data_IF_619857301297
#
_entry.id   IF_619857301297
#
_cell.length_a   1.000
_cell.length_b   1.000
_cell.length_c   1.000
_cell.angle_alpha   90.00
_cell.angle_beta   90.00
_cell.angle_gamma   90.00
#
_symmetry.space_group_name_H-M   'P 1'
#
loop_
_entity.id
_entity.type
_entity.pdbx_description
1 polymer ?
#
# COMPACT_ATOMS: atom_id res chain seq x y z
N UNK A 1 -33.08 -29.27 -17.24
CA UNK A 1 -31.84 -29.00 -18.48
C UNK A 1 -31.28 -27.63 -17.79
N UNK A 2 -30.02 -28.16 -17.86
CA UNK A 2 -29.48 -26.67 -17.42
C UNK A 2 -28.63 -25.81 -18.25
N UNK A 3 -29.09 -25.27 -19.61
CA UNK A 3 -28.31 -24.05 -20.48
C UNK A 3 -27.07 -24.20 -20.00
N UNK A 4 -26.23 -25.05 -20.57
CA UNK A 4 -25.10 -24.95 -20.73
C UNK A 4 -24.67 -23.44 -21.90
N UNK A 5 -24.18 -22.79 -21.83
CA UNK A 5 -23.45 -21.68 -22.57
C UNK A 5 -22.80 -22.01 -23.74
N UNK A 6 -23.10 -21.92 -25.17
CA UNK A 6 -21.98 -23.00 -25.25
C UNK A 6 -20.33 -21.92 -25.51
N UNK A 7 -19.49 -22.60 -25.72
CA UNK A 7 -18.36 -21.97 -25.48
C UNK A 7 -17.63 -20.74 -26.25
N UNK A 8 -18.63 -20.56 -27.35
CA UNK A 8 -18.74 -19.69 -28.45
C UNK A 8 -19.05 -18.26 -27.94
N UNK A 9 -20.37 -18.31 -26.87
CA UNK A 9 -21.26 -17.34 -26.30
C UNK A 9 -20.65 -16.41 -24.79
N UNK A 10 -19.76 -17.32 -24.16
CA UNK A 10 -18.68 -16.80 -23.09
C UNK A 10 -17.30 -16.34 -24.24
N UNK A 11 -16.25 -16.15 -25.29
CA UNK A 11 -15.52 -16.46 -25.69
C UNK A 11 -16.12 -14.86 -26.26
N UNK A 12 -17.56 -14.24 -27.35
CA UNK A 12 -17.71 -13.12 -27.38
C UNK A 12 -18.07 -11.94 -26.45
N UNK A 13 -18.84 -12.32 -24.94
CA UNK A 13 -18.33 -11.60 -23.62
C UNK A 13 -16.88 -11.12 -23.53
N UNK A 14 -15.87 -12.13 -23.53
CA UNK A 14 -15.13 -11.57 -22.97
C UNK A 14 -13.66 -10.80 -23.98
N UNK A 15 -14.20 -10.96 -25.45
CA UNK A 15 -13.96 -10.46 -26.20
C UNK A 15 -14.63 -8.68 -26.29
N UNK A 16 -15.74 -8.90 -26.15
CA UNK A 16 -16.58 -7.30 -25.83
C UNK A 16 -15.87 -6.46 -24.72
N UNK A 17 -15.33 -7.09 -23.26
CA UNK A 17 -14.62 -6.85 -22.50
C UNK A 17 -13.38 -6.14 -22.24
N UNK A 18 -12.67 -6.78 -23.32
CA UNK A 18 -11.29 -6.05 -23.58
C UNK A 18 -11.18 -5.55 -24.82
N UNK A 19 -11.98 -4.88 -25.16
CA UNK A 19 -11.60 -4.27 -26.56
C UNK A 19 -11.01 -2.98 -26.24
N UNK A 20 -9.72 -2.38 -26.67
CA UNK A 20 -9.18 -0.88 -26.67
C UNK A 20 -10.24 -0.19 -26.50
N UNK A 21 -9.25 1.11 -25.73
CA UNK A 21 -10.47 2.46 -25.64
C UNK A 21 -10.87 2.92 -26.80
N UNK A 22 -12.57 3.31 -27.26
CA UNK A 22 -12.99 3.22 -28.94
C UNK A 22 -12.79 5.03 -29.09
N UNK A 23 -12.41 5.19 -28.00
CA UNK A 23 -12.52 6.80 -28.71
C UNK A 23 -11.50 7.75 -27.28
N UNK A 24 -10.83 8.98 -27.70
CA UNK A 24 -10.20 9.71 -26.50
C UNK A 24 -10.93 9.83 -25.08
N UNK A 25 -11.78 9.94 -25.07
CA UNK A 25 -12.85 10.40 -23.77
C UNK A 25 -12.43 8.81 -22.69
N UNK A 26 -12.54 7.57 -23.22
CA UNK A 26 -12.16 6.59 -22.80
C UNK A 26 -10.99 5.98 -22.54
N UNK A 27 -10.03 6.87 -23.39
CA UNK A 27 -8.56 6.35 -23.19
C UNK A 27 -8.10 7.40 -22.17
N UNK A 28 -8.81 8.74 -21.89
CA UNK A 28 -8.54 9.08 -20.66
C UNK A 28 -9.13 9.14 -19.35
N UNK A 29 -10.13 8.52 -19.60
CA UNK A 29 -10.74 7.83 -17.96
C UNK A 29 -10.20 6.84 -17.55
N UNK A 30 -9.53 6.03 -18.79
CA UNK A 30 -8.67 4.75 -18.15
C UNK A 30 -6.86 5.29 -17.66
N UNK A 31 -6.99 6.56 -18.12
CA UNK A 31 -5.55 6.92 -17.76
C UNK A 31 -5.71 7.69 -16.49
N UNK A 32 -6.60 8.62 -16.27
CA UNK A 32 -7.25 9.00 -14.75
C UNK A 32 -7.26 8.07 -13.72
N UNK A 33 -8.00 7.00 -14.17
CA UNK A 33 -7.98 5.77 -13.33
C UNK A 33 -6.72 5.29 -12.78
N UNK A 34 -5.67 4.91 -13.99
CA UNK A 34 -4.29 4.24 -13.67
C UNK A 34 -3.48 5.40 -12.62
N UNK A 35 -3.76 6.47 -12.85
CA UNK A 35 -3.30 7.93 -11.76
C UNK A 35 -3.87 7.80 -10.45
N UNK A 36 -5.27 7.24 -10.26
CA UNK A 36 -5.55 6.98 -9.14
C UNK A 36 -5.04 5.85 -8.16
N UNK A 37 -4.69 5.22 -9.11
CA UNK A 37 -4.23 3.53 -8.70
C UNK A 37 -2.73 3.75 -8.15
N UNK A 38 -2.00 4.50 -9.25
CA UNK A 38 -0.52 4.63 -8.59
C UNK A 38 -0.48 5.56 -7.69
N UNK A 39 -1.14 6.50 -7.60
CA UNK A 39 -1.34 7.41 -6.12
C UNK A 39 -1.19 6.47 -5.11
N UNK A 40 -2.10 5.67 -4.71
CA UNK A 40 -2.90 4.86 -4.06
C UNK A 40 -1.46 3.54 -3.63
N UNK A 41 -0.50 3.68 -4.41
CA UNK A 41 0.66 2.36 -4.40
C UNK A 41 1.41 3.14 -3.08
N UNK A 42 1.30 4.76 -2.93
CA UNK A 42 2.49 5.39 -2.23
C UNK A 42 1.47 5.82 -0.94
N UNK A 43 -0.03 6.25 -0.72
CA UNK A 43 -0.31 6.60 0.13
C UNK A 43 -1.07 5.25 0.90
N UNK A 44 -0.80 5.00 2.21
CA UNK A 44 -0.89 3.68 2.60
C UNK A 44 -2.53 4.21 3.32
N UNK A 45 -3.01 2.87 3.33
CA UNK A 45 -5.00 2.59 3.97
C UNK A 45 -5.87 2.49 2.31
N UNK A 46 -5.05 3.17 1.16
CA UNK A 46 -6.27 3.23 0.23
C UNK A 46 -5.58 1.79 -0.91
N UNK A 47 -6.40 1.12 -1.72
CA UNK A 47 -6.31 -0.15 -2.22
C UNK A 47 -6.31 0.55 -3.57
N UNK A 48 -5.78 0.09 -4.70
CA UNK A 48 -5.92 -0.10 -5.99
C UNK A 48 -7.01 -0.74 -6.20
N UNK A 49 -7.22 -1.58 -5.93
CA UNK A 49 -8.81 -2.61 -6.21
C UNK A 49 -9.56 -1.73 -6.06
N UNK A 50 -9.73 -0.85 -5.14
CA UNK A 50 -11.30 -0.01 -4.24
C UNK A 50 -11.37 0.51 -5.44
N UNK A 51 -9.36 1.94 -6.04
CA UNK A 51 -10.22 2.68 -6.80
C UNK A 51 -10.43 1.93 -8.01
N UNK A 52 -10.10 0.87 -8.39
CA UNK A 52 -10.55 -0.06 -10.13
C UNK A 52 -12.44 -0.41 -9.55
N UNK A 53 -12.65 -0.71 -9.02
CA UNK A 53 -14.01 -1.33 -8.37
C UNK A 53 -15.01 0.35 -8.22
N UNK A 54 -14.72 1.15 -7.88
CA UNK A 54 -15.16 2.61 -7.96
C UNK A 54 -15.95 3.31 -9.31
N UNK A 55 -14.43 3.02 -10.05
CA UNK A 55 -14.49 3.46 -11.82
C UNK A 55 -14.94 2.64 -12.43
N UNK A 56 -15.77 1.08 -11.86
CA UNK A 56 -16.07 0.30 -12.27
C UNK A 56 -15.07 -0.33 -13.58
N UNK A 57 -14.01 -0.45 -13.57
CA UNK A 57 -13.03 -1.54 -14.58
C UNK A 57 -12.37 -2.55 -13.48
N UNK A 58 -12.34 -2.32 -12.57
CA UNK A 58 -12.19 -3.63 -12.04
C UNK A 58 -11.77 -5.20 -12.40
N UNK A 59 -13.36 -5.49 -12.98
CA UNK A 59 -13.48 -6.98 -14.01
C UNK A 59 -13.08 -6.96 -15.13
N UNK A 60 -12.85 -5.65 -15.88
CA UNK A 60 -12.00 -5.73 -17.11
C UNK A 60 -10.60 -5.45 -16.74
N UNK A 61 -9.96 -4.96 -16.32
CA UNK A 61 -8.75 -4.55 -15.84
C UNK A 61 -8.08 -6.11 -15.11
N UNK A 62 -9.29 -6.95 -14.48
CA UNK A 62 -8.26 -8.85 -13.86
C UNK A 62 -8.82 -9.42 -15.16
N UNK A 63 -9.68 -9.40 -16.44
CA UNK A 63 -9.44 -9.88 -17.39
C UNK A 63 -8.33 -9.97 -17.95
N UNK A 64 -8.77 -8.53 -18.64
CA UNK A 64 -7.08 -7.81 -19.78
C UNK A 64 -5.95 -8.43 -19.24
N UNK A 65 -5.68 -8.55 -17.81
CA UNK A 65 -4.37 -8.89 -16.73
C UNK A 65 -4.39 -10.65 -16.97
N UNK A 66 -5.28 -10.96 -17.10
CA UNK A 66 -5.12 -12.95 -16.85
C UNK A 66 -5.04 -13.30 -18.39
N UNK A 67 -5.57 -12.31 -19.19
CA UNK A 67 -5.38 -12.93 -20.19
C UNK A 67 -4.54 -12.34 -21.36
N UNK A 68 -3.38 -12.02 -20.70
CA UNK A 68 -2.39 -10.73 -21.23
C UNK A 68 -1.51 -11.66 -22.41
N UNK A 69 -1.17 -12.50 -22.44
CA UNK A 69 -0.07 -13.89 -23.53
C UNK A 69 -1.22 -14.59 -24.12
N UNK A 70 -2.56 -14.14 -23.83
CA UNK A 70 -3.52 -14.86 -24.94
C UNK A 70 -4.13 -14.27 -26.43
N UNK A 71 -4.19 -12.98 -25.79
CA UNK A 71 -4.57 -11.68 -26.32
C UNK A 71 -3.73 -10.35 -26.22
N UNK A 72 -2.11 -10.54 -26.47
CA UNK A 72 -1.53 -9.05 -26.18
C UNK A 72 -1.67 -8.48 -26.49
N UNK A 73 -2.25 -8.02 -28.14
CA UNK A 73 -2.08 -6.67 -28.53
C UNK A 73 -3.24 -6.27 -27.77
N UNK A 74 -4.60 -6.55 -27.49
CA UNK A 74 -5.93 -6.32 -27.59
C UNK A 74 -5.91 -6.12 -25.43
N UNK A 75 -5.40 -6.79 -24.51
CA UNK A 75 -5.03 -6.61 -23.45
C UNK A 75 -3.92 -5.44 -23.07
N UNK A 76 -2.63 -5.28 -23.62
CA UNK A 76 -1.67 -4.30 -23.60
C UNK A 76 -2.45 -2.96 -24.37
N UNK A 77 -2.84 -2.94 -25.40
CA UNK A 77 -3.76 -1.45 -26.02
C UNK A 77 -4.72 -1.05 -24.70
N UNK A 78 -5.77 -2.24 -24.08
CA UNK A 78 -6.88 -1.70 -23.21
C UNK A 78 -5.75 -1.18 -21.59
N UNK A 79 -4.74 -1.97 -21.46
CA UNK A 79 -3.70 -1.32 -20.20
C UNK A 79 -2.86 -0.46 -20.17
N UNK A 80 -2.21 0.00 -21.21
CA UNK A 80 -1.38 1.18 -22.07
C UNK A 80 -2.20 2.59 -20.92
N UNK A 81 -3.60 3.24 -20.78
CA UNK A 81 -3.67 4.20 -20.94
C UNK A 81 -3.64 4.23 -19.33
N UNK A 82 -3.82 2.84 -18.39
CA UNK A 82 -3.84 3.12 -17.20
C UNK A 82 -2.40 2.88 -16.73
N UNK A 83 -1.43 1.62 -17.05
CA UNK A 83 -0.19 1.87 -17.48
C UNK A 83 0.59 3.42 -16.85
N UNK A 84 0.31 4.01 -17.91
CA UNK A 84 0.96 5.44 -18.33
C UNK A 84 0.25 6.19 -17.10
N UNK A 85 -0.77 5.75 -16.87
CA UNK A 85 -2.05 6.93 -15.56
C UNK A 85 -1.04 6.72 -14.11
N UNK A 86 -1.07 5.10 -14.03
CA UNK A 86 -0.56 4.83 -12.67
C UNK A 86 1.24 5.39 -12.22
N UNK A 87 1.89 5.27 -13.75
CA UNK A 87 3.33 5.82 -13.71
C UNK A 87 3.29 7.34 -13.06
N UNK A 88 2.45 8.26 -13.96
CA UNK A 88 2.37 9.83 -13.48
C UNK A 88 1.37 9.85 -12.36
N UNK A 89 0.63 8.88 -11.89
CA UNK A 89 0.25 8.89 -10.47
C UNK A 89 1.19 8.39 -9.32
N UNK A 90 2.17 7.31 -9.64
CA UNK A 90 3.13 7.10 -8.67
C UNK A 90 4.21 8.33 -8.67
N UNK A 91 4.61 8.73 -9.63
CA UNK A 91 5.70 9.93 -10.04
C UNK A 91 5.32 11.13 -8.55
N UNK A 92 3.70 11.68 -9.10
CA UNK A 92 3.07 12.97 -8.82
C UNK A 92 2.98 12.61 -6.62
N UNK A 93 2.38 11.16 -6.67
CA UNK A 93 2.00 10.46 -5.55
C UNK A 93 3.60 10.83 -4.67
N UNK A 94 4.81 10.03 -5.65
CA UNK A 94 6.01 10.23 -4.85
C UNK A 94 6.84 11.82 -4.12
N UNK A 95 6.74 12.53 -5.12
CA UNK A 95 6.91 13.89 -4.95
C UNK A 95 6.56 14.71 -4.44
N UNK A 96 4.61 14.75 -4.39
CA UNK A 96 3.77 15.26 -3.47
C UNK A 96 4.23 15.00 -2.05
N UNK A 97 4.38 13.45 -1.36
CA UNK A 97 4.53 12.88 0.01
C UNK A 97 5.70 13.52 -0.05
N UNK A 98 6.69 13.49 -0.55
CA UNK A 98 8.28 13.21 -0.11
C UNK A 98 8.08 15.15 0.01
N UNK A 99 7.46 15.93 -0.27
CA UNK A 99 7.52 17.40 -0.24
C UNK A 99 6.87 17.64 0.81
N UNK A 100 5.83 17.27 1.34
CA UNK A 100 4.92 17.58 2.37
C UNK A 100 5.60 17.17 3.82
N UNK A 101 6.56 15.54 3.41
CA UNK A 101 6.90 15.39 4.50
C UNK A 101 7.77 16.32 5.19
N UNK A 102 8.50 16.94 4.33
CA UNK A 102 9.65 17.74 4.82
C UNK A 102 9.27 19.45 5.14
N UNK A 103 7.67 19.58 4.85
CA UNK A 103 7.09 20.64 5.23
C UNK A 103 5.99 20.79 7.00
N UNK A 104 5.63 19.43 6.93
CA UNK A 104 4.31 19.07 7.58
C UNK A 104 4.77 17.03 8.12
N UNK A 105 5.58 17.04 8.87
CA UNK A 105 5.81 15.30 8.69
C UNK A 105 4.51 14.91 9.68
N UNK A 106 4.42 15.31 10.64
CA UNK A 106 3.56 15.17 11.87
C UNK A 106 2.07 15.13 10.78
N UNK A 107 1.73 15.90 10.13
CA UNK A 107 0.49 15.40 9.85
C UNK A 107 0.48 15.31 8.44
N UNK A 108 1.26 14.56 7.68
CA UNK A 108 1.27 13.82 6.94
C UNK A 108 0.80 12.45 7.64
N UNK A 109 2.02 11.66 8.49
CA UNK A 109 1.78 10.70 9.41
C UNK A 109 0.10 10.77 10.10
N UNK A 110 -0.15 11.50 10.61
CA UNK A 110 -1.88 11.45 10.64
C UNK A 110 -2.90 11.85 9.78
N UNK A 111 -2.76 12.12 8.61
CA UNK A 111 -2.99 11.95 7.47
C UNK A 111 -3.05 10.46 6.58
N UNK A 112 -1.94 9.49 6.72
CA UNK A 112 -2.12 8.34 6.58
C UNK A 112 -2.60 7.67 7.85
N UNK A 113 -2.59 7.85 9.01
CA UNK A 113 -3.01 6.77 9.91
C UNK A 113 -4.30 6.83 9.63
N UNK A 114 -5.00 8.00 9.78
CA UNK A 114 -6.72 8.62 9.15
C UNK A 114 -6.98 7.86 7.77
N UNK A 115 -6.20 7.53 6.88
CA UNK A 115 -6.66 6.55 5.71
C UNK A 115 -6.70 4.84 5.91
N UNK A 116 -5.26 4.78 6.83
CA UNK A 116 -5.59 3.09 7.65
C UNK A 116 -6.55 3.01 8.90
N UNK A 117 -7.05 3.80 9.47
CA UNK A 117 -7.99 3.60 10.33
C UNK A 117 -9.51 3.74 9.67
N UNK A 118 -9.40 4.83 8.71
CA UNK A 118 -10.96 4.60 8.02
C UNK A 118 -11.30 3.19 6.84
N UNK A 119 -10.18 2.36 5.84
CA UNK A 119 -10.05 1.00 5.84
C UNK A 119 -10.02 -0.07 6.54
N UNK A 120 -9.65 0.51 8.10
CA UNK A 120 -9.89 -1.24 8.88
C UNK A 120 -11.10 -1.72 9.10
N UNK A 121 -12.29 -1.17 8.72
CA UNK A 121 -13.53 -1.62 8.65
C UNK A 121 -13.50 -2.73 8.09
N UNK A 122 -12.97 -2.56 6.72
CA UNK A 122 -12.93 -3.57 5.49
C UNK A 122 -12.17 -5.21 5.80
N UNK A 123 -11.29 -5.05 6.91
CA UNK A 123 -10.21 -6.26 7.57
C UNK A 123 -11.13 -6.48 8.85
N UNK A 124 -11.56 -5.99 9.49
CA UNK A 124 -12.19 -5.98 11.07
C UNK A 124 -13.39 -6.92 10.53
N UNK A 125 -14.42 -6.67 9.57
CA UNK A 125 -15.61 -7.12 9.42
C UNK A 125 -15.75 -8.51 8.82
N UNK A 126 -14.45 -9.07 8.81
CA UNK A 126 -14.12 -10.34 8.02
C UNK A 126 -13.79 -11.29 9.60
N UNK A 127 -13.74 -10.88 10.76
CA UNK A 127 -14.02 -11.79 11.89
C UNK A 127 -15.32 -11.46 12.34
N UNK A 128 -16.08 -10.62 12.13
CA UNK A 128 -16.90 -10.05 13.16
C UNK A 128 -17.97 -11.05 12.96
N UNK A 129 -18.79 -10.94 14.42
CA UNK A 129 -19.88 -12.28 14.76
C UNK A 129 -18.90 -13.82 14.89
N UNK A 130 -17.68 -14.22 14.40
CA UNK A 130 -17.11 -14.85 14.84
C UNK A 130 -16.98 -15.53 15.94
N UNK A 131 -16.61 -16.50 16.61
CA UNK A 131 -16.33 -17.56 18.20
C UNK A 131 -15.27 -17.03 18.23
N UNK A 132 -15.05 -16.35 19.58
CA UNK A 132 -13.49 -16.28 20.00
C UNK A 132 -12.68 -17.19 20.85
N UNK A 133 -12.25 -18.05 20.21
CA UNK A 133 -11.12 -19.00 21.07
C UNK A 133 -9.60 -18.56 21.30
N UNK A 134 -9.68 -18.84 22.29
CA UNK A 134 -8.17 -18.88 22.51
C UNK A 134 -6.96 -18.60 21.41
N UNK A 135 -6.90 -19.50 20.64
CA UNK A 135 -5.87 -19.56 19.35
C UNK A 135 -6.42 -18.18 18.68
N UNK A 136 -7.67 -18.25 18.91
CA UNK A 136 -8.00 -16.67 17.82
C UNK A 136 -7.84 -15.45 18.18
N UNK A 137 -7.69 -15.24 19.49
CA UNK A 137 -7.50 -14.06 20.47
C UNK A 137 -6.16 -14.09 20.59
N UNK A 138 -5.07 -15.10 20.73
CA UNK A 138 -3.62 -15.18 21.00
C UNK A 138 -3.20 -14.55 19.22
N UNK A 139 -3.67 -15.28 18.59
CA UNK A 139 -3.07 -15.10 16.95
C UNK A 139 -3.62 -12.98 16.61
N UNK A 140 -4.58 -12.64 17.44
CA UNK A 140 -4.72 -11.02 17.04
C UNK A 140 -4.03 -10.58 17.77
N UNK A 141 -3.77 -10.76 19.29
CA UNK A 141 -2.66 -10.42 20.02
C UNK A 141 -1.07 -10.04 19.50
N UNK A 142 -1.15 -11.29 19.52
CA UNK A 142 0.27 -11.43 18.44
C UNK A 142 0.44 -10.52 17.32
N UNK A 143 -0.59 -10.79 16.08
CA UNK A 143 -0.22 -10.09 15.05
C UNK A 143 -0.51 -8.33 15.44
N UNK A 144 -1.21 -7.86 16.70
CA UNK A 144 -1.31 -6.72 17.01
C UNK A 144 0.18 -6.31 17.63
N UNK A 145 1.07 -6.67 18.43
CA UNK A 145 2.22 -6.68 19.07
C UNK A 145 3.07 -6.20 18.13
N UNK A 146 3.52 -7.72 17.10
CA UNK A 146 4.39 -7.77 16.15
C UNK A 146 4.77 -6.23 15.45
N UNK A 147 3.96 -5.24 14.87
CA UNK A 147 3.90 -4.39 13.96
C UNK A 147 4.72 -3.13 15.17
N UNK A 148 3.97 -3.29 16.36
CA UNK A 148 4.66 -2.44 17.31
C UNK A 148 5.80 -2.65 17.80
N UNK A 149 6.25 -3.64 17.92
CA UNK A 149 7.74 -3.76 18.90
C UNK A 149 8.65 -4.06 18.03
N UNK A 150 8.40 -3.99 16.87
CA UNK A 150 9.07 -4.12 15.53
C UNK A 150 9.67 -2.63 15.42
N UNK A 151 8.80 -1.62 15.50
CA UNK A 151 9.03 -0.36 15.02
C UNK A 151 9.53 0.22 16.15
N UNK A 152 9.27 -0.36 17.14
CA UNK A 152 9.97 0.44 18.39
C UNK A 152 11.33 0.02 18.50
N UNK A 153 11.27 -1.52 18.47
CA UNK A 153 12.75 -2.44 18.66
C UNK A 153 13.98 -1.32 17.50
N UNK A 154 13.29 -0.97 16.11
CA UNK A 154 14.20 -0.76 15.10
C UNK A 154 14.37 0.94 15.19
N UNK A 155 13.48 1.65 15.72
CA UNK A 155 13.70 3.40 16.20
C UNK A 155 14.74 3.45 17.45
N UNK A 156 14.82 2.17 18.66
CA UNK A 156 15.46 1.97 19.87
C UNK A 156 17.24 1.57 19.18
N UNK A 157 17.03 0.64 18.36
CA UNK A 157 18.49 0.05 17.54
C UNK A 157 19.26 1.06 16.68
N UNK A 158 18.40 1.95 15.70
CA UNK A 158 18.66 2.40 14.97
C UNK A 158 18.66 4.68 14.91
N UNK A 159 18.39 4.66 16.35
CA UNK A 159 18.39 6.48 17.08
C UNK A 159 17.90 6.71 15.91
N UNK A 160 18.31 7.86 16.08
CA UNK A 160 17.39 9.12 15.37
C UNK A 160 17.44 8.90 13.59
N UNK A 161 16.24 8.55 13.58
CA UNK A 161 16.42 8.04 11.62
C UNK A 161 17.76 7.76 10.91
N UNK A 162 17.19 6.95 10.09
CA UNK A 162 18.15 7.13 8.78
C UNK A 162 18.45 8.49 8.27
N UNK A 163 19.30 9.30 8.82
CA UNK A 163 19.13 10.71 8.02
C UNK A 163 19.79 9.86 6.59
N UNK A 164 19.11 10.65 5.77
CA UNK A 164 19.50 10.86 4.74
C UNK A 164 20.12 10.07 3.76
N UNK A 165 21.18 9.77 4.65
CA UNK A 165 23.17 9.25 4.22
C UNK A 165 22.66 7.54 4.75
N UNK A 166 21.27 6.86 4.69
CA UNK A 166 21.55 5.50 4.83
C UNK A 166 21.90 4.62 3.05
N UNK A 167 21.99 5.54 2.31
CA UNK A 167 22.58 4.74 1.02
C UNK A 167 24.15 5.65 0.95
N UNK A 168 24.83 6.32 1.71
CA UNK A 168 25.83 7.18 1.18
C UNK A 168 27.11 5.84 1.30
N UNK A 169 27.01 5.07 1.47
CA UNK A 169 28.28 3.36 1.32
C UNK A 169 27.23 2.25 1.27
N UNK A 170 27.19 1.99 0.46
CA UNK A 170 26.40 0.27 0.05
C UNK A 170 27.57 -0.35 -0.06
N UNK A 171 27.15 -1.28 1.08
CA UNK A 171 27.71 -2.25 1.38
C UNK A 171 27.15 -3.64 0.71
N UNK A 172 27.99 -4.80 0.88
CA UNK A 172 27.54 -6.01 0.14
C UNK A 172 26.49 -6.75 0.84
N UNK A 173 26.35 -6.74 2.05
CA UNK A 173 25.53 -7.46 2.98
C UNK A 173 23.82 -6.46 2.56
N UNK A 174 23.84 -5.07 2.81
CA UNK A 174 22.67 -4.15 2.18
C UNK A 174 21.55 -5.07 0.94
N UNK A 175 22.37 -5.61 -0.14
CA UNK A 175 22.25 -6.32 -0.94
C UNK A 175 21.02 -7.08 -0.70
N UNK A 176 21.15 -8.06 0.42
CA UNK A 176 20.47 -9.03 1.01
C UNK A 176 19.12 -8.45 2.13
N UNK A 177 19.54 -7.60 3.04
CA UNK A 177 18.64 -7.19 3.52
C UNK A 177 17.69 -6.53 2.76
N UNK A 178 17.78 -5.69 1.63
CA UNK A 178 16.58 -5.04 1.01
C UNK A 178 16.05 -6.49 0.05
N UNK A 179 16.90 -7.56 -0.55
CA UNK A 179 16.02 -8.50 -0.73
C UNK A 179 15.19 -9.51 0.33
N UNK A 180 15.80 -9.18 1.61
CA UNK A 180 14.41 -9.77 2.88
C UNK A 180 13.43 -8.57 2.69
N UNK A 181 13.98 -7.18 2.53
CA UNK A 181 12.73 -5.68 2.67
C UNK A 181 11.68 -5.99 1.62
N UNK A 182 12.31 -5.89 0.41
CA UNK A 182 11.56 -7.06 -0.64
C UNK A 182 10.45 -7.65 -0.84
N UNK A 183 11.00 -9.31 0.11
CA UNK A 183 10.12 -10.10 0.74
C UNK A 183 9.09 -9.59 1.73
N UNK A 184 9.68 -9.22 2.45
CA UNK A 184 8.44 -8.17 3.47
C UNK A 184 7.51 -7.56 3.12
N UNK A 185 7.88 -6.60 2.11
CA UNK A 185 6.89 -5.89 1.49
C UNK A 185 6.25 -6.11 0.74
N UNK A 186 6.60 -7.71 -0.12
CA UNK A 186 5.12 -8.89 -0.95
C UNK A 186 4.67 -9.03 0.20
N UNK A 187 4.46 -9.76 1.45
CA UNK A 187 3.67 -9.93 2.37
C UNK A 187 2.36 -8.63 2.45
N UNK A 188 3.13 -7.38 2.46
CA UNK A 188 1.87 -6.61 2.80
C UNK A 188 1.30 -6.22 1.87
N UNK A 189 1.42 -6.52 0.26
CA UNK A 189 0.37 -6.55 -0.87
C UNK A 189 -0.48 -8.00 -1.06
N UNK A 190 -0.08 -9.34 -0.62
CA UNK A 190 -0.63 -10.24 -0.03
C UNK A 190 -1.57 -10.28 0.52
N UNK A 191 -1.53 -9.41 1.84
CA UNK A 191 -1.86 -9.62 3.22
C UNK A 191 -2.96 -8.18 3.25
N UNK A 192 -4.36 -8.61 3.31
CA UNK A 192 -5.39 -7.27 3.36
C UNK A 192 -5.32 -6.17 4.31
N UNK A 193 -5.51 -5.45 4.32
CA UNK A 193 -5.46 -4.03 5.02
C UNK A 193 -3.77 -3.93 6.00
N UNK A 194 -2.91 -4.50 5.24
CA UNK A 194 -0.90 -3.97 5.57
C UNK A 194 -1.27 -2.87 4.12
N UNK A 195 0.23 -2.03 4.49
CA UNK A 195 0.58 -1.30 3.57
C UNK A 195 1.94 -1.31 3.38
N UNK A 196 2.37 -1.33 2.10
CA UNK A 196 4.47 -1.33 2.62
C UNK A 196 4.47 0.09 2.38
N UNK A 197 4.43 1.37 1.89
CA UNK A 197 4.49 2.52 2.86
C UNK A 197 4.49 2.46 4.23
N UNK A 198 3.88 2.17 4.95
CA UNK A 198 3.61 2.18 6.67
C UNK A 198 4.63 1.09 7.00
N UNK A 199 4.35 -0.40 6.06
CA UNK A 199 5.75 -0.84 6.34
C UNK A 199 7.39 -0.55 6.54
N UNK A 200 7.69 0.18 5.29
CA UNK A 200 8.11 0.63 5.06
C UNK A 200 8.95 1.97 6.31
N UNK A 201 7.72 2.68 6.14
CA UNK A 201 8.06 3.70 7.39
C UNK A 201 8.56 2.87 8.78
N UNK A 202 7.73 2.01 8.87
CA UNK A 202 8.11 1.14 10.65
C UNK A 202 9.06 1.10 10.47
N UNK A 203 9.79 0.12 9.48
CA UNK A 203 11.25 -0.42 9.60
C UNK A 203 12.50 0.98 8.65
N UNK A 204 11.49 2.35 9.18
CA UNK A 204 12.87 3.78 8.87
C UNK A 204 13.08 3.58 7.49
N UNK A 205 13.15 2.85 6.30
CA UNK A 205 13.50 3.05 4.97
C UNK A 205 12.97 3.79 4.56
N UNK A 206 11.71 4.12 4.74
CA UNK A 206 10.72 5.03 3.57
C UNK A 206 11.44 6.05 3.07
N UNK A 207 11.74 7.01 3.88
CA UNK A 207 12.88 8.33 3.36
C UNK A 207 13.57 8.17 3.03
N UNK A 208 14.74 7.37 3.33
CA UNK A 208 15.56 6.60 2.35
C UNK A 208 15.56 6.28 1.23
N UNK A 209 14.47 5.37 1.36
CA UNK A 209 14.40 5.01 -0.43
C UNK A 209 13.41 5.97 -1.15
N UNK A 210 12.76 7.11 -0.79
CA UNK A 210 12.42 8.46 -0.96
C UNK A 210 13.67 9.02 -1.64
N UNK A 211 14.46 9.11 -0.71
CA UNK A 211 15.09 10.10 -1.13
C UNK A 211 16.29 10.05 -2.23
N UNK A 212 16.23 8.79 -2.28
CA UNK A 212 17.17 8.12 -3.25
C UNK A 212 16.66 7.87 -4.59
N UNK A 213 15.34 8.65 -5.01
CA UNK A 213 14.81 8.48 -6.40
C UNK A 213 15.35 9.88 -6.98
N UNK A 214 16.68 10.59 -7.09
CA UNK A 214 17.11 11.94 -7.90
C UNK A 214 18.23 11.39 -8.63
N UNK A 215 17.89 12.04 -10.03
CA UNK A 215 19.22 11.55 -10.75
C UNK A 215 20.29 12.12 -10.46
N UNK A 216 20.44 13.31 -9.26
CA UNK A 216 21.88 13.21 -8.69
C UNK A 216 22.60 12.39 -8.45
N UNK A 217 21.37 12.02 -6.92
CA UNK A 217 21.61 10.70 -6.21
C UNK A 217 22.56 9.65 -7.21
N UNK A 218 21.76 9.02 -8.62
CA UNK A 218 21.89 7.79 -8.89
C UNK A 218 23.28 8.16 -9.61
N UNK A 219 23.78 9.28 -10.00
CA UNK A 219 25.20 9.32 -10.83
C UNK A 219 25.94 9.82 -9.74
N UNK A 220 25.99 10.29 -8.22
CA UNK A 220 27.04 9.93 -7.66
C UNK A 220 26.80 8.69 -6.81
N UNK A 221 26.10 7.71 -6.76
CA UNK A 221 25.75 6.60 -6.49
C UNK A 221 25.38 5.64 -7.00
N UNK A 222 25.46 5.15 -7.74
CA UNK A 222 25.31 4.37 -9.56
C UNK A 222 24.99 2.49 -8.40
N UNK A 223 25.46 2.21 -7.00
CA UNK A 223 25.82 1.04 -6.42
C UNK A 223 23.78 1.04 -5.82
N UNK A 224 23.09 2.38 -5.92
CA UNK A 224 21.57 1.99 -5.47
C UNK A 224 20.89 1.33 -6.47
N UNK A 225 21.35 1.05 -7.60
CA UNK A 225 20.91 0.28 -8.31
C UNK A 225 20.02 -1.06 -8.71
N UNK A 226 21.85 -1.56 -7.24
CA UNK A 226 21.74 -2.67 -6.90
C UNK A 226 20.56 -2.90 -5.97
N UNK A 227 20.25 -2.13 -5.08
CA UNK A 227 19.33 -2.10 -3.80
C UNK A 227 18.24 -2.46 -4.56
N UNK A 228 17.58 -1.32 -5.39
CA UNK A 228 16.17 -1.71 -6.60
C UNK A 228 16.24 -2.93 -6.71
N UNK A 229 17.22 -3.62 -7.45
CA UNK A 229 17.41 -4.91 -8.29
C UNK A 229 17.19 -5.93 -7.13
N UNK A 230 17.60 -5.43 -5.92
CA UNK A 230 17.82 -7.23 -4.73
C UNK A 230 16.41 -6.76 -4.13
N UNK A 231 15.52 -5.54 -4.02
CA UNK A 231 14.02 -5.11 -3.37
C UNK A 231 13.15 -5.39 -4.41
N UNK A 232 13.37 -5.64 -5.42
CA UNK A 232 12.52 -5.76 -6.78
C UNK A 232 12.36 -7.73 -6.90
N UNK A 233 13.90 -8.17 -6.85
CA UNK A 233 13.74 -9.72 -6.79
C UNK A 233 13.31 -9.80 -5.75
N UNK A 234 13.23 -9.71 -4.41
CA UNK A 234 12.96 -10.18 -3.16
C UNK A 234 11.17 -9.81 -3.33
N UNK A 235 10.86 -8.85 -3.49
CA UNK A 235 9.85 -8.67 -3.90
C UNK A 235 9.16 -9.84 -4.68
N UNK A 236 9.20 -10.08 -5.68
CA UNK A 236 8.77 -10.91 -7.13
C UNK A 236 8.19 -12.35 -6.30
N UNK A 237 9.93 -12.93 -5.62
CA UNK A 237 9.79 -14.11 -5.00
C UNK A 237 8.82 -14.00 -3.98
N UNK A 238 9.19 -13.41 -3.15
CA UNK A 238 7.89 -12.77 -1.95
C UNK A 238 6.72 -13.07 -2.25
N UNK A 239 6.22 -12.46 -3.48
CA UNK A 239 4.90 -12.26 -3.93
C UNK A 239 4.25 -13.86 -4.29
N UNK A 240 5.39 -15.11 -4.69
CA UNK A 240 4.62 -16.01 -5.25
C UNK A 240 4.72 -16.68 -3.93
N UNK A 241 5.22 -16.96 -3.19
CA UNK A 241 5.73 -17.17 -1.68
C UNK A 241 4.71 -17.36 -0.86
N UNK A 242 4.41 -15.90 -0.88
CA UNK A 242 3.67 -15.43 0.24
C UNK A 242 2.09 -15.34 -0.31
N UNK A 243 1.61 -15.57 -1.42
CA UNK A 243 -0.01 -15.96 -2.66
C UNK A 243 -0.07 -17.29 -1.91
N UNK A 244 0.63 -18.28 -1.95
CA UNK A 244 0.71 -19.43 -1.88
C UNK A 244 0.53 -20.34 -0.42
N UNK A 245 1.60 -19.22 0.61
CA UNK A 245 1.33 -19.69 1.96
C UNK A 245 0.19 -18.73 2.59
N UNK A 246 -0.60 -17.71 1.70
CA UNK A 246 -1.80 -17.21 1.97
C UNK A 246 -3.01 -18.15 1.90
N UNK A 247 -2.91 -18.79 0.19
CA UNK A 247 -3.99 -19.43 0.25
C UNK A 247 -3.99 -20.69 0.96
N UNK A 248 -3.09 -21.55 1.27
CA UNK A 248 -3.01 -22.56 2.36
C UNK A 248 -3.86 -22.39 3.93
N UNK A 249 -3.16 -21.10 3.85
CA UNK A 249 -3.97 -20.71 5.43
C UNK A 249 -5.28 -20.73 5.37
N UNK A 250 -5.76 -19.99 4.21
CA UNK A 250 -7.61 -19.62 4.07
C UNK A 250 -7.76 -20.93 3.48
N UNK A 251 -7.63 -22.26 2.86
CA UNK A 251 -7.62 -23.13 2.62
C UNK A 251 -7.76 -24.01 4.32
N UNK A 252 -7.22 -24.04 4.99
CA UNK A 252 -6.82 -24.24 6.57
C UNK A 252 -8.29 -23.83 7.34
N UNK A 253 -8.23 -22.54 7.32
CA UNK A 253 -9.26 -21.62 8.06
C UNK A 253 -8.91 -20.47 7.90
N UNK A 254 -9.94 -20.04 6.80
CA UNK A 254 -10.02 -18.27 6.51
C UNK A 254 -10.24 -17.11 7.70
N UNK A 255 -11.12 -17.74 8.50
CA UNK A 255 -11.58 -16.96 9.85
C UNK A 255 -10.40 -16.76 10.77
N UNK A 256 -10.15 -17.71 11.30
CA UNK A 256 -8.40 -18.04 12.06
C UNK A 256 -7.06 -17.02 11.66
N UNK A 257 -7.31 -16.95 10.02
CA UNK A 257 -6.22 -16.43 9.67
C UNK A 257 -6.60 -15.00 9.51
N UNK A 258 -7.46 -14.14 9.48
CA UNK A 258 -8.45 -13.39 9.58
C UNK A 258 -7.90 -12.47 11.09
N UNK A 259 -7.97 -13.38 11.97
CA UNK A 259 -7.75 -13.12 13.45
C UNK A 259 -6.58 -12.61 13.37
N UNK A 260 -5.23 -13.09 12.76
CA UNK A 260 -4.17 -12.38 12.81
C UNK A 260 -3.82 -11.35 11.81
N UNK A 261 -4.80 -11.32 10.81
CA UNK A 261 -4.78 -9.89 9.73
C UNK A 261 -4.78 -8.98 10.40
N UNK A 262 -6.24 -9.18 10.85
CA UNK A 262 -6.46 -7.89 11.93
C UNK A 262 -5.77 -7.04 12.85
N UNK A 263 -5.01 -8.36 13.61
CA UNK A 263 -4.35 -7.85 14.57
C UNK A 263 -3.01 -6.98 14.00
N UNK A 264 -2.62 -7.32 12.74
CA UNK A 264 -1.45 -6.95 12.40
C UNK A 264 -2.02 -5.61 11.56
N UNK A 265 -2.59 -5.29 11.00
CA UNK A 265 -3.05 -3.71 10.89
C UNK A 265 -3.91 -3.58 11.96
N UNK A 266 -3.97 -3.78 12.90
CA UNK A 266 -4.70 -2.57 13.96
C UNK A 266 -3.15 -2.39 14.60
N UNK A 267 -2.13 -3.31 14.59
CA UNK A 267 -0.93 -2.73 15.08
C UNK A 267 -0.22 -1.91 14.25
N UNK A 268 -0.23 -2.26 12.81
CA UNK A 268 0.13 -1.23 11.54
C UNK A 268 0.18 0.73 12.07
N UNK A 269 -1.46 0.38 12.46
CA UNK A 269 -2.37 1.69 12.20
C UNK A 269 -1.32 2.81 14.04
N UNK A 270 -1.10 1.67 14.82
CA UNK A 270 -0.28 2.04 15.59
C UNK A 270 1.25 2.55 15.61
N UNK A 271 1.72 1.73 15.00
CA UNK A 271 3.29 1.16 14.81
C UNK A 271 3.60 2.67 14.01
N UNK A 272 2.81 2.97 13.02
CA UNK A 272 3.31 4.77 12.27
C UNK A 272 3.44 6.02 13.23
N UNK A 273 3.05 5.88 14.38
CA UNK A 273 3.41 7.10 15.73
C UNK A 273 4.65 6.51 16.37
N UNK A 274 4.96 5.64 16.03
CA UNK A 274 6.43 5.22 16.87
C UNK A 274 7.92 4.75 15.68
N UNK A 275 7.54 5.16 14.49
CA UNK A 275 8.79 4.60 13.51
C UNK A 275 9.88 5.92 13.88
N UNK A 276 10.93 5.81 13.10
CA UNK A 276 12.30 6.43 13.59
C UNK A 276 11.80 8.07 13.18
N UNK A 277 11.48 8.27 12.16
CA UNK A 277 11.01 9.21 11.27
C UNK A 277 10.03 10.45 12.17
N UNK A 278 9.19 10.05 12.79
CA UNK A 278 8.18 10.43 13.68
C UNK A 278 8.92 10.85 15.03
N UNK A 279 9.76 9.49 15.21
CA UNK A 279 10.74 9.94 16.90
C UNK A 279 11.65 11.22 16.47
N UNK A 280 12.27 11.13 15.42
CA UNK A 280 12.62 12.58 15.56
C UNK A 280 12.51 13.96 15.52
N UNK A 281 11.05 13.93 14.71
CA UNK A 281 9.88 14.90 15.31
C UNK A 281 9.95 15.62 16.41
N UNK A 282 9.32 14.58 17.13
CA UNK A 282 9.34 14.25 18.66
C UNK A 282 10.74 14.93 19.22
N UNK A 283 11.64 14.46 18.62
CA UNK A 283 13.11 15.13 19.29
C UNK A 283 13.47 16.92 19.38
N UNK A 284 12.71 16.94 17.69
CA UNK A 284 12.76 18.79 17.39
C UNK A 284 11.86 18.67 18.30
N UNK A 285 10.74 18.77 18.59
CA UNK A 285 9.60 19.28 19.33
C UNK A 285 10.03 19.81 20.84
N UNK A 286 11.07 18.39 21.19
CA UNK A 286 11.34 18.38 22.62
C UNK A 286 12.70 19.23 22.52
N UNK A 287 12.83 19.98 21.85
CA UNK A 287 14.50 20.79 21.51
C UNK A 287 15.80 19.60 21.85
N UNK A 288 15.78 18.24 21.70
CA UNK A 288 16.87 17.49 21.33
C UNK A 288 17.50 17.79 20.25
N UNK A 289 16.98 17.58 19.51
CA UNK A 289 17.27 17.72 17.96
C UNK A 289 17.47 19.40 17.20
N UNK A 290 18.17 19.93 16.45
CA UNK A 290 17.96 21.08 15.60
C UNK A 290 17.28 20.46 14.65
N UNK A 291 15.79 21.23 14.20
CA UNK A 291 15.18 21.24 13.12
C UNK A 291 15.86 21.48 11.67
N UNK A 292 17.24 21.83 11.90
CA UNK A 292 17.54 22.13 10.78
C UNK A 292 18.80 20.90 10.07
N UNK A 293 18.52 20.10 10.80
CA UNK A 293 19.14 19.12 10.29
C UNK A 293 18.57 18.40 9.02
N UNK A 294 16.90 17.94 9.25
CA UNK A 294 16.60 17.06 8.54
C UNK A 294 15.63 17.19 7.88
N UNK A 295 14.61 18.69 8.86
CA UNK A 295 13.15 19.14 8.47
C UNK A 295 13.40 20.78 8.62
N UNK A 296 14.30 20.95 7.55
CA UNK A 296 14.79 22.95 7.43
C UNK A 296 13.45 23.75 7.31
N UNK A 297 12.58 23.17 6.61
CA UNK A 297 11.05 23.47 6.45
C UNK A 297 10.34 23.31 6.89
N UNK A 298 10.18 22.27 8.08
CA UNK A 298 8.84 22.04 8.69
C UNK A 298 8.26 23.46 9.51
N UNK A 299 7.09 23.39 9.28
CA UNK A 299 6.61 24.31 10.05
C UNK A 299 6.40 24.30 11.67
N UNK A 300 6.14 24.89 12.37
CA UNK A 300 6.27 24.79 13.56
C UNK A 300 5.21 23.63 14.10
N UNK A 301 5.68 23.58 15.58
CA UNK A 301 5.10 21.97 16.45
C UNK A 301 3.55 22.81 16.66
N UNK A 302 2.82 23.78 16.63
CA UNK A 302 1.44 23.70 17.20
C UNK A 302 0.75 23.91 15.51
N UNK A 303 1.42 24.39 14.31
CA UNK A 303 0.40 24.06 13.36
C UNK A 303 0.56 22.99 13.04
N UNK A 304 1.69 21.87 13.04
CA UNK A 304 1.51 20.82 12.37
C UNK A 304 1.20 19.95 12.83
N UNK A 305 1.21 20.43 14.50
CA UNK A 305 0.03 19.21 15.37
C UNK A 305 -1.35 19.61 14.65
N UNK A 306 -1.89 20.81 14.74
CA UNK A 306 -3.08 21.24 13.90
C UNK A 306 -3.68 20.75 12.63
N UNK A 307 -2.74 20.83 12.05
CA UNK A 307 -3.04 20.20 10.57
C UNK A 307 -3.01 18.42 10.60
N UNK A 308 -2.20 17.98 11.95
CA UNK A 308 -2.56 16.70 11.85
C UNK A 308 -3.91 15.91 12.18
N UNK A 309 -4.47 16.52 13.29
CA UNK A 309 -5.56 16.70 13.87
C UNK A 309 -6.71 16.53 12.27
N UNK A 310 -6.67 17.72 12.08
CA UNK A 310 -7.66 18.16 10.22
C UNK A 310 -7.10 16.88 9.75
N UNK A 311 -6.34 16.55 8.80
CA UNK A 311 -5.67 15.56 7.98
C UNK A 311 -6.12 14.06 8.63
N UNK A 312 -5.83 13.81 9.82
CA UNK A 312 -6.13 12.97 10.33
C UNK A 312 -7.81 12.48 9.82
N UNK A 313 -8.86 13.39 10.28
CA UNK A 313 -9.94 13.21 10.05
C UNK A 313 -10.53 12.87 8.87
N UNK A 314 -9.50 14.26 7.76
CA UNK A 314 -9.96 13.98 6.46
C UNK A 314 -9.50 12.40 5.63
N UNK A 315 -8.27 12.12 6.26
CA UNK A 315 -7.73 10.61 5.79
C UNK A 315 -9.19 9.97 6.54
N UNK A 316 -9.15 9.61 7.70
CA UNK A 316 -10.26 8.60 8.00
C UNK A 316 -11.54 8.98 6.72
N UNK A 317 -12.52 9.91 6.79
CA UNK A 317 -13.33 10.25 6.12
C UNK A 317 -13.37 9.79 4.36
N UNK A 318 -12.10 10.23 4.02
CA UNK A 318 -11.71 9.36 2.28
C UNK A 318 -11.79 8.11 2.47
N UNK A 319 -10.80 7.43 3.12
CA UNK A 319 -10.94 6.17 3.54
C UNK A 319 -12.36 5.15 3.85
N UNK A 320 -13.03 5.79 4.89
CA UNK A 320 -14.37 4.88 5.33
C UNK A 320 -15.51 5.34 3.96
N UNK A 321 -15.15 6.22 3.64
CA UNK A 321 -16.10 6.16 2.50
C UNK A 321 -15.66 5.73 1.48
N UNK A 322 -14.94 5.30 1.19
CA UNK A 322 -14.37 4.03 0.32
C UNK A 322 -14.75 2.97 0.17
N UNK A 323 -14.87 2.55 1.83
CA UNK A 323 -14.90 1.36 2.39
C UNK A 323 -16.30 1.09 1.76
N UNK A 324 -17.01 2.68 2.43
CA UNK A 324 -18.59 1.81 2.24
C UNK A 324 -19.18 2.24 0.60
N UNK A 325 -18.52 2.84 -0.11
CA UNK A 325 -18.73 2.62 -1.17
C UNK A 325 -18.85 0.99 -2.20
N UNK A 326 -17.53 0.22 -1.39
CA UNK A 326 -16.85 -1.01 -1.74
C UNK A 326 -18.28 -1.67 -1.24
N UNK A 327 -18.56 -1.75 0.07
CA UNK A 327 -19.25 -2.60 1.13
C UNK A 327 -20.71 -2.71 0.06
N UNK A 328 -21.46 -1.34 -0.36
CA UNK A 328 -22.84 -1.00 -1.23
C UNK A 328 -22.19 -1.64 -2.79
N UNK A 329 -21.39 -1.80 -3.09
CA UNK A 329 -21.10 -2.14 -4.31
C UNK A 329 -21.11 -3.81 -4.21
N UNK A 330 -20.57 -4.74 -2.67
CA UNK A 330 -20.66 -5.98 -3.40
C UNK A 330 -21.53 -6.63 -2.55
N UNK A 331 -22.26 -6.01 -2.30
CA UNK A 331 -23.85 -6.61 -1.86
C UNK A 331 -25.02 -6.49 -2.94
N UNK A 332 -24.79 -5.36 -3.37
CA UNK A 332 -25.52 -5.42 -5.15
C UNK A 332 -25.02 -6.58 -5.48
N UNK A 333 -24.23 -7.01 -5.88
CA UNK A 333 -23.64 -8.22 -7.15
C UNK A 333 -24.03 -9.15 -6.28
N UNK A 334 -23.72 -9.50 -4.93
CA UNK A 334 -24.25 -10.74 -4.44
C UNK A 334 -26.11 -10.60 -4.32
N UNK A 335 -26.59 -9.75 -4.33
CA UNK A 335 -28.03 -9.81 -4.50
C UNK A 335 -28.80 -10.14 -6.30
N UNK A 336 -27.87 -9.34 -6.84
CA UNK A 336 -27.75 -10.19 -8.18
C UNK A 336 -27.78 -11.35 -8.72
N UNK A 337 -26.59 -12.10 -8.42
CA UNK A 337 -25.75 -13.63 -8.25
C UNK A 337 -27.13 -14.20 -7.68
N UNK A 338 -28.21 -13.86 -6.84
CA UNK A 338 -28.87 -14.63 -6.07
C UNK A 338 -30.32 -14.62 -6.69
N UNK A 339 -30.48 -14.04 -7.75
CA UNK A 339 -31.84 -13.90 -8.47
C UNK A 339 -31.63 -14.81 -9.82
#
# INVERSE_FOLDING_TARGET
MENEKKPEDQTSEVETQIAPPKNTKEWLKNCLVGFFVGLAVIVPGISGATITIIFKIYDRLLNAVSNLFKKFKNCFLYLLPIIIGAIIGFIGGFFGVQTALNYIPFAIICLFAGLMIGAFPAVSDEIKGEKKTPLRISLLIIGFLIPIVLSVCVTLLTGNGNDGTAFATIEWWEYIVFLVVGFAVSITQVVPGLSASAFLMMIGYFNALMGSFHLEYWKQNPKIFGIYAALIVGFLVGLFLTSKFLNKLFEKSRKTTFFAIVGLSAGAIISIFFNSDVYEVYQIWAGVVDKSTNYPNAVSMPIDLFLGIGLLIVGFAISFALYMYQKKHDEQQMKLENK
#
